data_IF_846691275108
#
_entry.id   IF_846691275108
#
_cell.length_a   1.000
_cell.length_b   1.000
_cell.length_c   1.000
_cell.angle_alpha   90.00
_cell.angle_beta   90.00
_cell.angle_gamma   90.00
#
_symmetry.space_group_name_H-M   'P 1'
#
loop_
_entity.id
_entity.type
_entity.pdbx_description
1 polymer ?
#
# COMPACT_ATOMS: atom_id res chain seq x y z
N UNK A 1 39.57 -34.65 -40.33
CA UNK A 1 39.10 -33.41 -39.71
C UNK A 1 37.72 -33.65 -39.37
N UNK A 2 37.12 -33.90 -38.03
CA UNK A 2 35.14 -33.75 -38.21
C UNK A 2 34.95 -33.21 -38.60
N UNK A 3 33.79 -32.84 -39.49
CA UNK A 3 32.92 -32.03 -39.65
C UNK A 3 31.60 -32.19 -38.96
N UNK A 4 31.23 -31.42 -37.92
CA UNK A 4 30.09 -31.60 -36.93
C UNK A 4 29.18 -30.88 -37.41
N UNK A 5 27.90 -31.50 -38.81
CA UNK A 5 26.84 -30.46 -39.46
C UNK A 5 26.17 -29.72 -38.14
N UNK A 6 26.31 -28.46 -38.31
CA UNK A 6 25.60 -27.77 -37.57
C UNK A 6 24.45 -27.72 -37.76
N UNK A 7 23.78 -28.69 -37.04
CA UNK A 7 22.10 -28.68 -37.54
C UNK A 7 21.27 -27.39 -36.98
N UNK A 8 20.57 -26.65 -38.20
CA UNK A 8 19.80 -25.71 -37.88
C UNK A 8 18.23 -25.91 -37.61
N UNK A 9 17.25 -25.00 -37.12
CA UNK A 9 16.07 -25.05 -36.45
C UNK A 9 15.29 -25.07 -37.70
N UNK A 10 14.53 -25.96 -38.01
CA UNK A 10 13.06 -25.60 -39.28
C UNK A 10 12.52 -24.94 -39.07
N UNK A 11 11.91 -24.10 -40.40
CA UNK A 11 10.85 -22.95 -40.26
C UNK A 11 9.50 -23.58 -39.73
N UNK A 12 9.11 -24.69 -39.55
CA UNK A 12 8.46 -25.31 -38.64
C UNK A 12 8.09 -25.35 -37.20
N UNK A 13 9.28 -24.90 -37.13
CA UNK A 13 9.92 -25.58 -35.42
C UNK A 13 9.70 -24.31 -35.15
N UNK A 14 9.89 -22.95 -35.03
CA UNK A 14 10.50 -21.72 -35.25
C UNK A 14 8.87 -21.32 -35.25
N UNK A 15 7.65 -21.94 -36.40
CA UNK A 15 6.50 -21.30 -36.44
C UNK A 15 5.60 -22.01 -34.79
N UNK A 16 5.63 -23.18 -34.53
CA UNK A 16 5.53 -23.67 -33.36
C UNK A 16 5.81 -23.03 -31.76
N UNK A 17 6.96 -22.79 -31.96
CA UNK A 17 7.48 -22.19 -31.13
C UNK A 17 7.09 -20.83 -30.55
N UNK A 18 7.03 -20.12 -32.00
CA UNK A 18 6.29 -18.59 -31.62
C UNK A 18 5.11 -18.58 -31.56
N UNK A 19 4.24 -19.76 -31.95
CA UNK A 19 2.55 -19.99 -31.95
C UNK A 19 2.62 -19.73 -30.01
N UNK A 20 3.24 -20.80 -29.54
CA UNK A 20 2.98 -21.62 -27.87
C UNK A 20 3.01 -20.20 -27.01
N UNK A 21 4.46 -19.23 -27.48
CA UNK A 21 4.83 -18.29 -26.71
C UNK A 21 3.32 -17.17 -27.05
N UNK A 22 3.23 -17.21 -28.19
CA UNK A 22 2.01 -15.82 -28.04
C UNK A 22 0.66 -16.12 -27.15
N UNK A 23 0.43 -17.49 -27.41
CA UNK A 23 -0.54 -17.84 -26.27
C UNK A 23 -0.48 -17.92 -25.06
N UNK A 24 0.67 -18.35 -24.25
CA UNK A 24 1.19 -18.21 -22.94
C UNK A 24 1.11 -16.77 -22.92
N UNK A 25 2.17 -15.65 -23.30
CA UNK A 25 2.17 -14.26 -23.45
C UNK A 25 0.73 -13.98 -23.04
N UNK A 26 -0.17 -13.72 -23.39
CA UNK A 26 -2.10 -13.29 -23.63
C UNK A 26 -1.99 -13.66 -21.91
N UNK A 27 -2.20 -15.02 -21.68
CA UNK A 27 -2.41 -15.55 -20.63
C UNK A 27 -1.74 -14.55 -19.29
N UNK A 28 -0.22 -14.53 -19.31
CA UNK A 28 0.49 -14.10 -18.44
C UNK A 28 0.50 -12.63 -17.70
N UNK A 29 0.11 -11.64 -18.77
CA UNK A 29 -0.27 -10.28 -18.46
C UNK A 29 -1.67 -10.58 -17.82
N UNK A 30 -2.60 -10.86 -17.79
CA UNK A 30 -3.57 -10.66 -17.12
C UNK A 30 -3.65 -11.45 -15.72
N UNK A 31 -2.78 -12.38 -15.03
CA UNK A 31 -2.46 -13.07 -14.28
C UNK A 31 -1.27 -12.16 -13.23
N UNK A 32 -0.41 -11.78 -14.06
CA UNK A 32 0.71 -10.66 -13.57
C UNK A 32 -0.47 -9.07 -12.91
N UNK A 33 -1.42 -8.68 -13.86
CA UNK A 33 -1.91 -7.44 -13.42
C UNK A 33 -2.95 -7.90 -12.20
N UNK A 34 -3.17 -8.89 -12.12
CA UNK A 34 -4.17 -9.17 -10.35
C UNK A 34 -3.36 -9.44 -8.97
N UNK A 35 -2.16 -9.85 -9.93
CA UNK A 35 -1.01 -10.43 -8.72
C UNK A 35 -0.38 -8.91 -8.17
N UNK A 36 -0.13 -7.95 -9.21
CA UNK A 36 0.24 -6.89 -8.56
C UNK A 36 -0.83 -6.12 -7.72
N UNK A 37 -1.84 -6.24 -8.14
CA UNK A 37 -3.08 -5.55 -7.33
C UNK A 37 -2.99 -5.98 -5.96
N UNK A 38 -3.28 -6.81 -5.82
CA UNK A 38 -3.02 -7.87 -4.67
C UNK A 38 -2.26 -7.56 -4.06
N UNK A 39 -0.44 -7.87 -4.34
CA UNK A 39 -0.14 -7.48 -3.12
C UNK A 39 0.39 -6.12 -3.12
N UNK A 40 -0.15 -5.05 -3.89
CA UNK A 40 -0.34 -3.56 -3.72
C UNK A 40 -1.51 -3.55 -1.94
N UNK A 41 -2.84 -4.23 -2.55
CA UNK A 41 -3.49 -4.08 -1.69
C UNK A 41 -3.42 -4.79 -0.01
N UNK A 42 -2.46 -6.01 -0.52
CA UNK A 42 -1.75 -6.32 1.07
C UNK A 42 -1.25 -5.52 1.27
N UNK A 43 -0.36 -4.42 1.18
CA UNK A 43 0.61 -4.12 1.41
C UNK A 43 -0.07 -2.82 1.97
N UNK A 44 -0.95 -1.98 1.24
CA UNK A 44 -1.70 -0.84 1.75
C UNK A 44 -2.27 -1.33 3.25
N UNK A 45 -3.10 -2.93 3.40
CA UNK A 45 -3.59 -2.97 4.40
C UNK A 45 -2.40 -3.15 5.65
N UNK A 46 -0.80 -3.88 5.28
CA UNK A 46 0.07 -3.72 6.27
C UNK A 46 0.57 -2.47 6.89
N UNK A 47 0.71 -1.61 6.01
CA UNK A 47 0.51 -0.53 6.42
C UNK A 47 -0.23 0.67 7.45
N UNK A 48 -1.18 0.68 6.61
CA UNK A 48 -2.48 0.60 7.63
C UNK A 48 -2.95 0.55 9.14
N UNK A 49 -2.40 -1.32 9.26
CA UNK A 49 -2.09 -1.91 10.39
C UNK A 49 -1.14 -0.60 11.50
N UNK A 50 -0.06 -0.67 10.78
CA UNK A 50 1.09 -0.62 11.54
C UNK A 50 0.74 1.21 12.08
N UNK A 51 -0.11 2.25 10.73
CA UNK A 51 -0.26 3.54 11.11
C UNK A 51 -1.45 3.55 12.26
N UNK A 52 -2.34 2.79 12.24
CA UNK A 52 -3.36 2.37 13.26
C UNK A 52 -2.99 2.62 14.82
N UNK A 53 -1.70 1.90 14.59
CA UNK A 53 -1.00 1.44 15.99
C UNK A 53 -0.40 2.78 16.47
N UNK A 54 0.69 3.52 15.68
CA UNK A 54 1.22 4.37 15.55
C UNK A 54 0.21 5.40 16.18
N UNK A 55 -0.93 5.67 15.63
CA UNK A 55 -2.07 6.41 16.28
C UNK A 55 -2.34 6.07 17.54
N UNK A 56 -2.57 4.70 18.08
CA UNK A 56 -3.27 4.39 18.91
C UNK A 56 -2.26 4.08 20.48
N UNK A 57 -0.89 4.47 20.20
CA UNK A 57 0.38 4.57 21.21
C UNK A 57 0.13 6.51 21.15
N UNK A 58 0.38 7.28 20.13
CA UNK A 58 0.41 8.37 20.59
C UNK A 58 -1.05 9.45 21.44
N UNK A 59 -2.04 8.14 20.86
CA UNK A 59 -3.29 8.19 21.83
C UNK A 59 -2.36 8.05 23.57
N UNK A 60 -2.52 6.90 23.45
CA UNK A 60 -1.72 6.21 24.69
C UNK A 60 -0.78 7.01 25.59
N UNK A 61 0.27 7.71 25.34
CA UNK A 61 0.95 8.64 25.56
C UNK A 61 0.22 10.42 25.72
N UNK A 62 -0.36 10.87 24.78
CA UNK A 62 -1.08 12.23 24.87
C UNK A 62 -2.56 12.33 25.74
N UNK A 63 -3.03 10.90 25.84
CA UNK A 63 -4.75 10.92 26.25
C UNK A 63 -5.35 11.37 24.97
N UNK A 64 -4.88 11.89 23.80
CA UNK A 64 -5.91 12.34 22.60
C UNK A 64 -5.43 11.49 21.39
N UNK A 65 -6.37 11.51 19.94
CA UNK A 65 -5.74 11.24 19.11
C UNK A 65 -4.88 12.47 18.32
N UNK A 66 -4.28 12.33 17.58
CA UNK A 66 -3.51 13.17 16.76
C UNK A 66 -4.28 13.61 15.73
N UNK A 67 -4.40 15.33 15.36
CA UNK A 67 -4.98 15.94 14.79
C UNK A 67 -4.92 15.90 13.57
N UNK A 68 -3.58 14.79 12.99
CA UNK A 68 -3.20 14.92 11.62
C UNK A 68 -2.17 13.85 11.36
N UNK A 69 -1.68 12.98 11.06
CA UNK A 69 -0.87 12.03 10.86
C UNK A 69 0.39 12.53 11.45
N UNK A 70 0.58 13.89 10.75
CA UNK A 70 2.34 14.80 10.95
C UNK A 70 2.33 14.64 12.43
N UNK A 71 1.08 14.67 13.56
CA UNK A 71 1.67 14.81 14.90
C UNK A 71 2.50 13.57 15.43
N UNK A 72 2.57 12.32 14.29
CA UNK A 72 3.27 10.94 14.57
C UNK A 72 4.58 11.27 14.48
N UNK A 73 5.34 12.65 13.69
CA UNK A 73 6.89 12.64 13.19
C UNK A 73 7.16 13.74 13.77
N UNK A 74 6.34 14.79 14.02
CA UNK A 74 6.40 16.23 14.70
C UNK A 74 5.80 16.24 15.95
N UNK A 75 6.60 17.01 16.89
CA UNK A 75 5.60 17.20 18.21
C UNK A 75 4.76 18.56 17.47
N UNK A 76 3.30 17.97 18.36
CA UNK A 76 2.27 18.75 18.17
C UNK A 76 2.69 20.05 18.69
N UNK A 77 2.10 21.46 18.25
CA UNK A 77 2.23 22.77 18.98
C UNK A 77 1.23 22.84 20.01
N UNK A 78 0.22 22.64 20.40
CA UNK A 78 -0.72 22.43 21.83
C UNK A 78 0.31 22.45 22.76
N UNK A 79 0.32 22.14 23.75
CA UNK A 79 1.16 22.70 24.99
C UNK A 79 0.58 21.56 25.61
N UNK A 80 -0.64 21.10 25.86
CA UNK A 80 -1.17 20.21 27.25
C UNK A 80 -0.59 18.79 26.32
N UNK A 81 -0.60 17.93 24.97
CA UNK A 81 -0.03 17.48 24.17
C UNK A 81 1.20 17.81 23.96
N UNK A 82 1.87 18.30 23.60
CA UNK A 82 3.43 18.79 23.44
C UNK A 82 4.14 17.85 24.90
N UNK A 83 3.93 18.61 26.14
CA UNK A 83 4.07 17.91 27.55
C UNK A 83 4.41 16.45 27.69
N UNK A 84 3.13 15.80 26.96
CA UNK A 84 3.43 14.33 26.90
C UNK A 84 3.89 13.22 25.67
N UNK A 85 3.98 13.94 24.98
CA UNK A 85 4.04 13.65 23.16
C UNK A 85 5.60 12.89 23.41
N UNK A 86 5.82 11.66 22.99
CA UNK A 86 7.55 10.96 23.41
C UNK A 86 7.76 10.63 21.87
N UNK A 87 7.12 11.12 20.77
CA UNK A 87 7.45 10.62 19.51
C UNK A 87 9.02 10.89 19.21
N UNK A 88 9.60 10.29 17.86
CA UNK A 88 8.67 10.44 17.09
C UNK A 88 7.99 8.70 17.06
N UNK A 89 6.79 8.60 16.56
CA UNK A 89 5.96 7.34 16.63
C UNK A 89 6.27 5.99 15.27
N UNK A 90 6.37 6.75 14.00
CA UNK A 90 6.79 6.57 13.22
C UNK A 90 8.17 5.90 13.47
N UNK A 91 8.77 4.88 12.48
CA UNK A 91 10.71 4.39 11.92
C UNK A 91 11.23 5.20 11.58
N UNK A 92 10.44 6.03 10.57
CA UNK A 92 10.54 6.96 9.57
C UNK A 92 10.26 8.29 9.90
N UNK A 93 11.00 9.56 9.44
CA UNK A 93 10.34 10.88 9.63
C UNK A 93 9.76 11.19 8.69
N UNK A 94 9.03 10.25 7.85
CA UNK A 94 7.96 10.49 6.59
C UNK A 94 6.78 9.84 7.17
N UNK A 95 5.30 10.35 6.57
CA UNK A 95 4.72 9.38 6.24
C UNK A 95 4.72 8.40 5.14
N UNK A 96 4.55 6.97 5.46
CA UNK A 96 4.42 6.41 3.98
C UNK A 96 3.36 7.21 3.00
N UNK A 97 3.28 6.94 1.63
CA UNK A 97 2.75 6.72 0.81
C UNK A 97 2.24 5.54 0.65
N UNK A 98 0.70 5.38 -0.26
CA UNK A 98 0.25 4.11 -0.45
C UNK A 98 0.94 3.39 -1.56
N UNK A 99 0.61 2.43 -1.78
CA UNK A 99 1.07 1.80 -3.02
C UNK A 99 0.74 2.12 -4.34
N UNK A 100 0.34 3.35 -4.81
CA UNK A 100 -0.35 3.66 -5.38
C UNK A 100 0.08 5.18 -5.75
N UNK A 101 1.22 5.47 -4.60
CA UNK A 101 2.02 6.84 -4.50
C UNK A 101 0.83 7.71 -3.92
N UNK A 102 -0.41 7.57 -3.67
CA UNK A 102 -1.14 8.45 -2.66
C UNK A 102 -0.82 8.66 -1.29
N UNK A 103 -1.48 9.76 -0.49
CA UNK A 103 -1.41 10.60 0.57
C UNK A 103 -2.12 9.02 1.08
N UNK A 104 -1.76 8.81 2.59
CA UNK A 104 -3.21 7.89 3.52
C UNK A 104 -4.00 8.87 4.15
N UNK A 105 -5.23 8.73 4.22
CA UNK A 105 -6.44 9.52 4.52
C UNK A 105 -6.57 9.16 5.87
N UNK A 106 -6.99 10.25 7.10
CA UNK A 106 -6.41 10.08 8.46
C UNK A 106 -7.89 11.11 9.02
N UNK A 107 -8.83 10.65 9.03
CA UNK A 107 -10.01 11.97 10.27
C UNK A 107 -10.67 11.18 11.34
N UNK A 108 -10.24 12.15 12.43
CA UNK A 108 -10.61 12.04 13.70
C UNK A 108 -12.39 12.19 13.51
N UNK A 109 -13.29 11.21 14.26
CA UNK A 109 -14.37 11.17 14.40
C UNK A 109 -14.80 11.97 15.76
N UNK A 110 -16.37 12.24 15.77
CA UNK A 110 -16.32 12.97 17.21
C UNK A 110 -16.12 11.69 18.19
N UNK A 111 -16.40 12.43 19.03
CA UNK A 111 -16.15 11.81 20.33
C UNK A 111 -17.54 10.72 20.58
N UNK A 112 -17.21 9.35 21.26
CA UNK A 112 -18.16 8.59 21.21
C UNK A 112 -18.25 7.88 19.85
N UNK A 113 -17.95 7.77 18.93
CA UNK A 113 -17.77 7.45 17.65
C UNK A 113 -16.68 6.01 17.25
N UNK A 114 -17.78 5.17 17.07
CA UNK A 114 -16.83 3.68 16.86
C UNK A 114 -16.85 3.57 15.36
N UNK A 115 -15.52 3.34 14.58
CA UNK A 115 -14.21 3.83 15.32
C UNK A 115 -14.01 5.14 15.71
N UNK A 116 -13.28 5.37 16.57
CA UNK A 116 -12.48 6.71 16.94
C UNK A 116 -12.17 7.78 16.32
N UNK A 117 -11.75 6.97 14.77
CA UNK A 117 -10.99 7.66 13.86
C UNK A 117 -11.24 6.66 12.60
N UNK A 118 -10.71 7.33 11.27
CA UNK A 118 -10.91 6.47 9.85
C UNK A 118 -9.53 6.56 9.42
N UNK A 119 -8.89 5.93 8.86
CA UNK A 119 -7.86 5.30 8.51
C UNK A 119 -8.07 4.38 6.89
N UNK A 120 -7.98 5.37 5.82
CA UNK A 120 -8.14 4.76 4.94
C UNK A 120 -7.07 4.66 3.30
N UNK A 121 -7.02 4.17 2.29
CA UNK A 121 -6.12 4.60 1.44
C UNK A 121 -7.40 4.51 -0.25
N UNK A 122 -7.01 5.18 -0.84
CA UNK A 122 -7.89 5.60 -2.06
C UNK A 122 -7.75 4.18 -3.05
N UNK A 123 -7.07 3.57 -2.73
CA UNK A 123 -6.80 2.13 -3.56
C UNK A 123 -6.06 2.60 -5.17
N UNK A 124 -6.19 1.93 -6.28
CA UNK A 124 -5.73 1.82 -7.43
C UNK A 124 -6.20 3.06 -8.47
N UNK A 125 -7.02 3.32 -7.42
CA UNK A 125 -8.18 4.55 -8.58
C UNK A 125 -7.71 6.35 -7.95
N UNK A 126 -7.04 6.02 -6.90
CA UNK A 126 -6.79 7.25 -6.32
C UNK A 126 -7.71 8.01 -6.02
N UNK A 127 -7.88 9.11 -5.99
CA UNK A 127 -8.87 10.33 -5.39
C UNK A 127 -10.06 10.42 -6.17
N UNK A 128 -10.23 9.96 -7.32
CA UNK A 128 -11.31 9.24 -8.79
C UNK A 128 -12.03 7.92 -8.25
N UNK A 129 -11.38 7.22 -7.18
CA UNK A 129 -11.96 5.96 -6.57
C UNK A 129 -13.64 6.46 -5.67
N UNK A 130 -14.47 5.79 -6.20
CA UNK A 130 -16.05 5.68 -5.71
C UNK A 130 -15.29 5.30 -3.88
N UNK A 131 -16.21 5.69 -2.57
CA UNK A 131 -15.93 5.40 -1.67
C UNK A 131 -16.39 3.42 -1.23
N UNK A 132 -16.38 3.20 -2.34
CA UNK A 132 -16.66 1.40 -1.94
C UNK A 132 -15.18 0.68 -2.48
N UNK A 133 -14.46 1.37 -3.20
CA UNK A 133 -13.15 0.83 -3.51
C UNK A 133 -12.06 1.23 -2.67
N UNK A 134 -12.51 2.57 -1.48
CA UNK A 134 -11.48 2.24 -0.52
C UNK A 134 -10.51 1.26 0.40
N UNK A 135 -9.34 1.01 0.39
CA UNK A 135 -9.13 -0.05 1.27
C UNK A 135 -8.97 0.55 2.62
N UNK A 136 -9.67 0.32 3.85
CA UNK A 136 -10.07 0.19 4.75
C UNK A 136 -8.88 -0.74 5.76
N UNK A 137 -8.76 -0.38 6.79
CA UNK A 137 -8.50 -1.51 7.85
C UNK A 137 -9.41 -2.46 7.99
N UNK A 138 -8.71 -3.61 8.03
CA UNK A 138 -9.89 -4.94 8.07
C UNK A 138 -10.30 -4.79 9.22
N UNK A 139 -10.82 -4.81 9.79
CA UNK A 139 -11.97 -5.00 11.11
C UNK A 139 -11.74 -6.68 11.85
#
# INVERSE_FOLDING_TARGET
MNNHAKSGFTLVEILIAVTIISILSGLAIQQFTRYSRRASETRAQAELRTLHTDVSTFKTDTNQYPASLQELIKRPADAAISSKWRGPYLEKDEIPVDPWGEDYQYSRKPKGSKPPFELYSYGAKGTEADPNDYIFLAQ
#
